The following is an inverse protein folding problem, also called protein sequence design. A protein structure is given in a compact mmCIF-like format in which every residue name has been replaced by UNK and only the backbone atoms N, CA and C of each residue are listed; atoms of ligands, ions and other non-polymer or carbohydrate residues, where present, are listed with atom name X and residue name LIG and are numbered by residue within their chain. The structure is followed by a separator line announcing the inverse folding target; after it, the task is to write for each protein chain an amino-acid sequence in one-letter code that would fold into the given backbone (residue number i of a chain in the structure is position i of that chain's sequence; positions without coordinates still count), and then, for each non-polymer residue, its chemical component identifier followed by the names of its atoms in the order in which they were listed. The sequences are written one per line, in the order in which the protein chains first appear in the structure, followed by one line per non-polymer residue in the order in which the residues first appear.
data_IF_019641845087
#
_entry.id   IF_019641845087
#
_cell.length_a   1.000
_cell.length_b   1.000
_cell.length_c   1.000
_cell.angle_alpha   90.00
_cell.angle_beta   90.00
_cell.angle_gamma   90.00
#
_symmetry.space_group_name_H-M   'P 1'
#
loop_
_entity.id
_entity.type
_entity.pdbx_description
1 polymer ?
#
# COMPACT_ATOMS: atom_id res chain seq x y z
N UNK A 1 75.28 7.58 -6.37
CA UNK A 1 75.78 6.08 -5.92
C UNK A 1 74.53 6.54 -4.75
N UNK A 2 73.56 5.98 -4.72
CA UNK A 2 72.86 4.42 -4.82
C UNK A 2 73.47 3.99 -3.10
N UNK A 3 72.66 3.22 -2.72
CA UNK A 3 71.49 2.19 -3.05
C UNK A 3 70.71 1.99 -2.20
N UNK A 4 69.56 2.19 -2.07
CA UNK A 4 68.63 1.33 -1.79
C UNK A 4 68.52 0.37 -1.07
N UNK A 5 67.46 0.20 0.16
CA UNK A 5 67.21 -0.79 0.76
C UNK A 5 65.94 -1.22 1.27
N UNK A 6 65.52 -1.86 0.11
CA UNK A 6 63.88 -2.54 0.31
C UNK A 6 63.81 -2.72 1.88
N UNK A 7 62.81 -2.85 2.13
CA UNK A 7 61.86 -3.34 3.65
C UNK A 7 60.68 -3.67 3.59
N UNK A 8 60.23 -5.19 2.62
CA UNK A 8 59.44 -5.57 2.68
C UNK A 8 58.40 -5.73 4.31
N UNK A 9 57.50 -5.59 5.17
CA UNK A 9 56.69 -6.04 6.14
C UNK A 9 55.53 -6.31 5.34
N UNK A 10 54.90 -7.42 4.93
CA UNK A 10 53.60 -7.56 4.49
C UNK A 10 52.84 -7.96 6.36
N UNK A 11 51.20 -7.27 6.14
CA UNK A 11 50.70 -7.71 7.19
C UNK A 11 50.22 -8.73 7.57
N UNK A 12 50.21 -9.40 8.86
CA UNK A 12 49.65 -10.59 9.40
C UNK A 12 48.14 -10.44 9.38
N UNK A 13 47.69 -11.74 8.88
CA UNK A 13 45.95 -11.47 8.84
C UNK A 13 46.01 -12.57 9.29
N UNK A 14 45.41 -12.40 10.64
CA UNK A 14 44.69 -13.16 11.51
C UNK A 14 43.12 -13.34 11.49
N UNK A 15 42.78 -14.96 10.57
CA UNK A 15 41.79 -15.11 10.42
C UNK A 15 41.48 -16.55 11.27
N UNK A 16 40.51 -15.65 12.66
CA UNK A 16 40.13 -15.88 13.75
C UNK A 16 38.24 -16.30 13.42
N UNK A 17 38.41 -17.82 12.78
CA UNK A 17 36.89 -18.29 12.26
C UNK A 17 36.01 -18.60 13.44
N UNK A 18 34.78 -17.81 13.88
CA UNK A 18 33.98 -18.22 15.38
C UNK A 18 33.40 -19.18 14.35
N UNK A 19 33.76 -20.43 14.71
CA UNK A 19 32.44 -21.32 15.15
C UNK A 19 31.30 -21.44 14.58
N UNK A 20 29.87 -21.72 14.60
CA UNK A 20 28.92 -21.88 14.44
C UNK A 20 28.74 -23.65 15.30
N UNK A 21 28.41 -22.72 16.98
CA UNK A 21 28.01 -23.29 17.99
C UNK A 21 26.28 -23.78 18.10
N UNK A 22 26.26 -24.82 17.32
CA UNK A 22 24.45 -24.91 17.39
C UNK A 22 24.19 -25.58 18.77
N UNK A 23 23.05 -25.01 19.43
CA UNK A 23 22.18 -25.28 20.89
C UNK A 23 21.34 -26.18 20.30
N UNK A 24 20.99 -27.01 20.15
CA UNK A 24 19.49 -27.22 20.84
C UNK A 24 19.21 -27.22 21.99
N UNK A 25 18.44 -26.62 22.47
CA UNK A 25 17.34 -26.26 23.59
C UNK A 25 15.72 -26.73 23.30
N UNK A 26 15.01 -27.73 23.36
CA UNK A 26 13.65 -27.81 23.98
C UNK A 26 12.81 -26.49 23.85
N UNK A 27 11.71 -27.46 23.20
CA UNK A 27 10.30 -26.98 23.11
C UNK A 27 9.68 -27.04 24.82
N UNK A 28 9.51 -25.92 25.62
CA UNK A 28 8.64 -26.07 26.66
C UNK A 28 7.00 -25.31 26.59
N UNK A 29 6.42 -26.70 26.59
CA UNK A 29 4.71 -26.86 26.44
C UNK A 29 4.22 -26.30 28.05
N UNK A 30 3.33 -25.36 27.68
CA UNK A 30 2.26 -24.82 29.23
C UNK A 30 2.96 -24.72 30.64
N UNK A 31 1.85 -23.62 31.01
CA UNK A 31 1.17 -23.45 31.83
C UNK A 31 -0.02 -22.36 31.78
N UNK A 32 -1.19 -22.92 31.87
CA UNK A 32 -2.54 -22.14 31.64
C UNK A 32 -2.31 -22.21 33.29
N UNK A 33 -2.93 -21.30 34.14
CA UNK A 33 -3.62 -21.38 35.30
C UNK A 33 -5.11 -20.41 35.06
N UNK A 34 -6.16 -21.45 35.94
CA UNK A 34 -7.20 -21.44 35.83
C UNK A 34 -8.30 -20.25 35.93
N UNK A 35 -9.55 -20.82 35.29
CA UNK A 35 -11.10 -19.65 35.45
C UNK A 35 -10.96 -19.32 36.87
N UNK A 36 -11.48 -17.48 36.79
CA UNK A 36 -12.06 -17.30 37.36
C UNK A 36 -13.20 -16.41 36.91
N UNK A 37 -14.57 -16.65 36.76
CA UNK A 37 -15.79 -16.30 36.18
C UNK A 37 -15.94 -15.04 37.36
N UNK A 38 -15.87 -13.78 36.59
CA UNK A 38 -16.25 -12.93 36.78
C UNK A 38 -17.46 -12.01 35.96
N UNK A 39 -18.82 -12.07 36.08
CA UNK A 39 -20.08 -11.49 36.36
C UNK A 39 -19.97 -10.11 35.02
N UNK A 40 -21.00 -10.46 33.42
CA UNK A 40 -21.64 -9.59 32.85
C UNK A 40 -21.82 -8.09 33.52
N UNK A 41 -21.67 -6.95 33.08
CA UNK A 41 -21.56 -5.82 33.41
C UNK A 41 -21.71 -5.23 32.15
N UNK A 42 -22.29 -5.26 31.49
CA UNK A 42 -22.72 -4.60 30.53
C UNK A 42 -23.09 -3.41 30.23
N UNK A 43 -22.45 -2.52 30.13
CA UNK A 43 -22.60 -1.04 30.00
C UNK A 43 -23.04 -0.53 28.35
N UNK A 44 -23.75 -1.07 28.37
CA UNK A 44 -24.09 -1.20 26.03
C UNK A 44 -24.68 0.45 26.31
N UNK A 45 -23.50 1.64 25.71
CA UNK A 45 -24.26 2.24 25.17
C UNK A 45 -25.58 2.45 24.47
N UNK A 46 -25.93 3.11 24.17
CA UNK A 46 -27.49 2.51 23.64
C UNK A 46 -26.61 3.12 22.12
N UNK A 47 -27.01 2.21 20.95
CA UNK A 47 -27.15 2.71 19.88
C UNK A 47 -28.34 3.20 19.46
N UNK A 48 -27.82 3.94 18.32
CA UNK A 48 -28.52 5.06 18.04
C UNK A 48 -29.72 4.42 16.82
N UNK A 49 -31.07 4.77 16.77
CA UNK A 49 -31.87 4.02 15.48
C UNK A 49 -30.82 4.24 14.29
N UNK A 50 -31.27 3.69 13.21
CA UNK A 50 -30.70 3.54 11.80
C UNK A 50 -31.96 4.94 11.36
N UNK A 51 -31.64 5.78 10.31
CA UNK A 51 -31.97 6.83 9.94
C UNK A 51 -33.21 6.17 9.27
N UNK A 52 -34.13 6.75 9.00
CA UNK A 52 -35.43 6.44 8.26
C UNK A 52 -35.11 6.48 6.79
N UNK A 53 -35.89 5.44 5.97
CA UNK A 53 -35.41 5.69 4.05
C UNK A 53 -36.02 6.50 3.74
N UNK A 54 -35.43 7.50 2.62
CA UNK A 54 -35.65 8.43 1.87
C UNK A 54 -37.26 7.92 1.78
N UNK A 55 -38.50 9.29 0.96
CA UNK A 55 -39.80 9.01 0.85
C UNK A 55 -39.74 8.42 -0.15
N UNK A 56 -40.40 8.03 -0.56
CA UNK A 56 -40.82 6.96 -2.21
C UNK A 56 -40.93 8.43 -3.12
N UNK A 57 -40.67 8.38 -4.32
CA UNK A 57 -41.11 9.17 -5.50
C UNK A 57 -42.25 9.49 -5.42
N UNK A 58 -43.24 10.50 -5.79
CA UNK A 58 -44.61 10.84 -6.12
C UNK A 58 -45.12 9.69 -7.32
N UNK A 59 -46.39 9.26 -7.26
CA UNK A 59 -46.63 8.52 -8.55
C UNK A 59 -46.72 9.50 -9.91
N UNK A 60 -46.13 9.00 -10.29
CA UNK A 60 -46.59 9.43 -12.01
C UNK A 60 -47.55 8.84 -12.56
N UNK A 61 -48.92 9.65 -12.47
CA UNK A 61 -50.07 9.76 -13.06
C UNK A 61 -50.58 8.48 -14.12
N UNK A 62 -51.48 7.99 -13.59
CA UNK A 62 -52.41 6.67 -14.12
C UNK A 62 -52.92 7.14 -15.54
N UNK A 63 -52.46 6.50 -16.39
CA UNK A 63 -53.20 6.43 -18.00
C UNK A 63 -53.61 5.44 -17.88
N UNK A 64 -55.30 5.25 -17.85
CA UNK A 64 -55.83 3.95 -17.66
C UNK A 64 -55.60 2.93 -18.53
N UNK A 65 -55.54 1.92 -18.82
CA UNK A 65 -56.51 0.96 -19.38
C UNK A 65 -56.54 -0.36 -19.35
N UNK A 66 -57.72 -0.61 -18.14
CA UNK A 66 -58.65 -2.23 -17.92
C UNK A 66 -58.03 -3.36 -17.81
N UNK A 67 -58.58 -3.47 -16.85
CA UNK A 67 -57.98 -4.85 -16.25
C UNK A 67 -58.39 -6.25 -17.10
N UNK A 68 -57.74 -7.07 -17.61
CA UNK A 68 -58.39 -8.40 -18.17
C UNK A 68 -56.77 -9.32 -16.92
N UNK A 69 -57.46 -10.17 -16.15
CA UNK A 69 -56.27 -11.13 -15.41
C UNK A 69 -57.03 -12.20 -15.98
N UNK A 70 -56.48 -13.44 -16.61
CA UNK A 70 -56.77 -14.81 -17.34
C UNK A 70 -55.37 -15.03 -17.49
N UNK A 71 -54.91 -16.02 -16.07
CA UNK A 71 -54.26 -17.15 -16.37
C UNK A 71 -52.75 -17.54 -17.07
N UNK A 72 -52.20 -17.62 -16.17
CA UNK A 72 -50.81 -18.69 -16.48
C UNK A 72 -49.76 -18.93 -17.55
N UNK A 73 -48.80 -18.32 -17.77
CA UNK A 73 -47.43 -18.85 -18.51
C UNK A 73 -46.01 -18.34 -17.94
N UNK A 74 -45.33 -19.42 -17.94
CA UNK A 74 -44.16 -19.21 -17.57
C UNK A 74 -43.52 -18.18 -18.58
N UNK A 75 -42.69 -17.17 -18.14
CA UNK A 75 -41.90 -16.49 -19.06
C UNK A 75 -40.39 -16.70 -18.76
N UNK A 76 -39.66 -17.34 -19.37
CA UNK A 76 -38.37 -17.04 -19.25
C UNK A 76 -37.93 -15.61 -19.86
N UNK A 77 -37.48 -15.05 -18.12
CA UNK A 77 -37.11 -13.73 -18.60
C UNK A 77 -35.62 -13.94 -19.21
N UNK A 78 -35.87 -13.17 -20.39
CA UNK A 78 -35.07 -13.09 -21.38
C UNK A 78 -34.19 -12.00 -20.95
N UNK A 79 -32.96 -11.83 -20.28
CA UNK A 79 -32.58 -10.46 -19.44
C UNK A 79 -31.21 -9.95 -20.97
N UNK A 80 -31.95 -9.22 -21.55
CA UNK A 80 -30.89 -8.68 -22.56
C UNK A 80 -30.31 -7.36 -21.77
N UNK A 81 -29.52 -7.55 -21.84
CA UNK A 81 -28.07 -6.20 -21.45
C UNK A 81 -28.17 -5.65 -22.45
N UNK A 82 -29.11 -4.81 -22.43
CA UNK A 82 -28.88 -3.38 -23.66
C UNK A 82 -27.36 -2.62 -23.28
N UNK A 83 -26.43 -3.62 -24.34
CA UNK A 83 -25.04 -2.63 -24.48
C UNK A 83 -24.95 -1.54 -25.04
N UNK A 84 -26.13 -0.82 -25.47
CA UNK A 84 -25.76 0.33 -25.82
C UNK A 84 -26.25 1.29 -24.94
N UNK A 85 -27.07 0.62 -23.44
CA UNK A 85 -27.21 1.56 -22.49
C UNK A 85 -26.17 1.93 -21.87
N UNK A 86 -25.63 0.45 -20.98
CA UNK A 86 -24.31 0.29 -20.57
C UNK A 86 -23.24 1.39 -21.10
N UNK A 87 -23.76 1.16 -22.85
CA UNK A 87 -22.29 1.86 -22.97
C UNK A 87 -22.55 3.26 -23.32
N UNK A 88 -23.51 3.74 -23.62
CA UNK A 88 -23.80 5.41 -22.44
C UNK A 88 -23.79 5.48 -21.06
N UNK A 89 -23.99 4.77 -20.62
CA UNK A 89 -23.87 5.33 -18.93
C UNK A 89 -22.66 5.06 -18.69
N UNK A 90 -21.84 3.79 -19.23
CA UNK A 90 -20.23 3.60 -17.94
C UNK A 90 -19.48 3.51 -19.47
N UNK A 91 -20.13 4.03 -20.87
CA UNK A 91 -18.89 4.17 -21.96
C UNK A 91 -17.77 5.29 -22.09
N UNK A 92 -16.18 4.79 -22.01
CA UNK A 92 -14.94 5.67 -22.40
C UNK A 92 -15.43 6.54 -23.63
N UNK A 93 -15.77 7.92 -23.43
CA UNK A 93 -15.77 8.33 -25.11
C UNK A 93 -13.67 8.75 -24.67
N UNK A 94 -13.11 7.62 -25.75
CA UNK A 94 -12.46 7.77 -26.31
C UNK A 94 -12.26 9.26 -27.96
N UNK A 95 -11.63 10.33 -27.54
CA UNK A 95 -11.81 11.53 -27.99
C UNK A 95 -11.04 10.91 -29.25
N UNK A 96 -10.61 10.43 -30.65
CA UNK A 96 -9.92 11.31 -31.86
C UNK A 96 -11.28 11.19 -32.73
N UNK A 97 -11.48 11.14 -34.24
CA UNK A 97 -10.89 12.52 -34.54
C UNK A 97 -11.80 12.93 -35.70
N UNK A 98 -12.05 14.40 -35.83
CA UNK A 98 -11.99 15.36 -36.97
C UNK A 98 -13.40 15.24 -37.46
N UNK A 99 -13.49 16.72 -38.06
CA UNK A 99 -14.39 17.81 -38.92
C UNK A 99 -15.46 18.17 -38.61
N UNK A 100 -15.87 19.66 -38.49
CA UNK A 100 -16.78 20.67 -38.71
C UNK A 100 -17.82 20.85 -37.79
N UNK A 101 -18.18 21.85 -36.99
CA UNK A 101 -19.16 22.96 -36.65
C UNK A 101 -19.90 22.92 -35.25
N UNK A 102 -20.39 24.52 -34.94
CA UNK A 102 -20.42 24.33 -33.64
C UNK A 102 -22.30 25.12 -33.10
N UNK A 103 -22.19 25.76 -31.74
CA UNK A 103 -21.61 25.55 -30.32
C UNK A 103 -22.52 25.61 -29.90
N UNK A 104 -23.06 24.13 -28.32
CA UNK A 104 -24.09 24.87 -27.64
C UNK A 104 -23.88 23.98 -25.84
N UNK A 105 -23.85 24.77 -25.44
CA UNK A 105 -24.05 24.72 -23.53
C UNK A 105 -22.57 24.63 -22.73
N UNK A 106 -21.61 25.91 -22.17
CA UNK A 106 -21.38 25.64 -21.36
C UNK A 106 -21.85 25.17 -20.19
N UNK A 107 -20.59 24.00 -20.03
CA UNK A 107 -21.12 22.90 -18.73
C UNK A 107 -19.82 23.28 -17.65
N UNK A 108 -20.12 23.91 -16.82
CA UNK A 108 -18.48 24.15 -15.85
C UNK A 108 -17.66 22.94 -15.78
N UNK A 109 -16.61 23.18 -15.42
CA UNK A 109 -15.02 22.55 -15.65
C UNK A 109 -15.50 21.55 -15.00
N UNK A 110 -15.33 19.95 -15.73
CA UNK A 110 -14.76 18.84 -15.47
C UNK A 110 -12.84 19.29 -15.63
N UNK A 111 -12.59 18.92 -14.24
CA UNK A 111 -10.57 19.25 -14.09
C UNK A 111 -10.65 18.39 -14.90
N UNK A 112 -9.84 18.12 -16.57
CA UNK A 112 -9.41 17.47 -17.11
C UNK A 112 -7.93 17.12 -16.58
N UNK A 113 -8.05 16.02 -15.98
CA UNK A 113 -7.28 15.13 -15.41
C UNK A 113 -6.08 14.69 -17.05
N UNK A 114 -5.24 14.90 -17.16
CA UNK A 114 -4.65 15.12 -18.20
C UNK A 114 -4.58 13.47 -18.26
N UNK A 115 -5.33 12.82 -19.09
CA UNK A 115 -5.33 11.16 -19.54
C UNK A 115 -4.14 11.08 -20.20
N UNK A 116 -2.32 11.23 -19.59
CA UNK A 116 -1.13 10.68 -19.84
C UNK A 116 -2.01 9.10 -19.93
N UNK A 117 -1.71 8.56 -21.12
CA UNK A 117 -1.71 7.02 -21.63
C UNK A 117 -0.73 5.94 -20.21
N UNK A 118 -0.96 6.18 -19.17
CA UNK A 118 -0.28 5.77 -18.08
C UNK A 118 -0.51 4.17 -17.46
N UNK A 119 0.73 3.43 -18.49
CA UNK A 119 0.29 2.12 -18.05
C UNK A 119 0.62 1.51 -17.04
N UNK A 120 -0.67 1.22 -15.84
CA UNK A 120 -0.32 -0.16 -14.60
C UNK A 120 -0.58 -1.20 -15.05
N UNK A 121 0.64 -1.31 -14.04
CA UNK A 121 0.66 -3.18 -13.81
C UNK A 121 0.08 -3.80 -13.19
N UNK A 122 0.41 -3.12 -11.43
CA UNK A 122 -0.48 -2.99 -10.47
C UNK A 122 -2.02 -3.01 -10.16
N UNK A 123 -2.63 -3.94 -9.47
CA UNK A 123 -3.92 -3.82 -9.72
C UNK A 123 -4.16 -1.91 -9.09
N UNK A 124 -5.63 -1.70 -9.56
CA UNK A 124 -6.55 -0.25 -9.59
C UNK A 124 -5.69 0.04 -8.27
N UNK A 125 -6.31 -0.89 -6.72
CA UNK A 125 -6.52 -0.72 -5.88
C UNK A 125 -4.58 -0.52 -4.78
N UNK A 126 -4.47 -1.60 -5.46
CA UNK A 126 -2.39 -1.59 -4.82
C UNK A 126 -1.89 0.06 -5.96
N UNK A 127 -2.03 0.15 -6.87
CA UNK A 127 -1.51 1.39 -7.68
C UNK A 127 -2.04 2.50 -6.66
N UNK A 128 -3.50 2.43 -6.24
CA UNK A 128 -3.61 3.58 -5.61
C UNK A 128 -2.91 3.94 -4.06
N UNK A 129 -3.48 2.68 -3.53
CA UNK A 129 -2.84 2.69 -2.07
C UNK A 129 -1.14 3.37 -1.92
N UNK A 130 -0.50 2.66 -3.09
CA UNK A 130 1.17 3.26 -3.17
C UNK A 130 1.23 4.95 -3.66
N UNK A 131 0.26 4.94 -4.55
CA UNK A 131 0.35 6.58 -5.08
C UNK A 131 0.28 7.47 -3.86
N UNK A 132 -0.99 7.03 -2.88
CA UNK A 132 -1.25 8.43 -1.67
C UNK A 132 -0.01 7.90 -0.92
N UNK A 133 0.72 6.95 -0.60
CA UNK A 133 2.26 7.28 0.16
C UNK A 133 2.67 7.83 -0.63
N UNK A 134 3.28 7.94 -1.93
CA UNK A 134 4.13 8.31 -2.49
C UNK A 134 3.86 10.09 -2.44
N UNK A 135 3.28 10.15 -2.91
CA UNK A 135 2.29 12.18 -2.85
C UNK A 135 2.75 12.74 -1.23
N UNK A 136 3.19 11.80 -0.30
CA UNK A 136 3.64 12.48 1.13
C UNK A 136 4.67 13.15 1.04
N UNK A 137 5.62 12.01 0.05
CA UNK A 137 6.84 12.42 0.39
C UNK A 137 7.35 13.95 -0.48
N UNK A 138 6.72 14.40 -1.32
CA UNK A 138 7.02 15.70 -1.79
C UNK A 138 8.20 15.86 -3.07
N UNK A 139 9.11 14.44 -2.95
CA UNK A 139 10.45 14.03 -3.97
C UNK A 139 9.86 13.02 -4.61
N UNK A 140 11.00 13.09 -5.53
CA UNK A 140 11.10 11.72 -6.82
C UNK A 140 11.04 10.44 -6.45
N UNK A 141 10.18 9.64 -7.17
CA UNK A 141 10.98 7.99 -6.83
C UNK A 141 12.24 7.84 -6.66
N UNK A 142 12.89 8.50 -7.37
CA UNK A 142 13.99 7.77 -7.76
C UNK A 142 15.23 8.26 -6.27
N UNK A 143 14.78 9.79 -5.82
CA UNK A 143 15.22 9.86 -4.53
C UNK A 143 14.86 9.17 -3.62
N UNK A 144 13.65 9.07 -3.39
CA UNK A 144 13.27 7.85 -2.21
C UNK A 144 13.62 6.12 -2.30
N UNK A 145 13.73 5.82 -3.57
CA UNK A 145 14.55 4.29 -4.09
C UNK A 145 15.86 4.60 -3.17
N UNK A 146 16.45 5.42 -4.04
CA UNK A 146 18.11 5.96 -3.59
C UNK A 146 18.50 6.10 -1.99
N UNK A 147 17.46 6.46 -1.09
CA UNK A 147 17.49 6.63 0.39
C UNK A 147 17.80 5.58 0.69
N UNK A 148 16.58 4.48 0.46
CA UNK A 148 17.08 3.30 0.59
C UNK A 148 17.30 2.42 0.35
N UNK A 149 18.51 2.74 -1.08
CA UNK A 149 19.47 1.79 -1.05
C UNK A 149 21.06 2.49 -0.65
N UNK A 150 20.90 3.82 -0.44
CA UNK A 150 22.01 4.28 1.07
C UNK A 150 21.50 3.93 2.19
N UNK A 151 20.51 3.68 2.96
CA UNK A 151 19.96 3.44 4.09
C UNK A 151 20.25 5.00 4.66
N UNK A 152 19.55 5.66 4.31
CA UNK A 152 19.54 7.12 4.67
C UNK A 152 18.30 7.52 5.39
N UNK A 153 18.62 7.09 6.90
CA UNK A 153 17.69 6.87 7.53
C UNK A 153 16.61 8.84 8.05
N UNK A 154 17.91 9.84 7.87
CA UNK A 154 17.41 11.12 8.19
C UNK A 154 16.35 11.92 7.36
N UNK A 155 15.98 10.73 5.87
CA UNK A 155 15.44 11.55 5.07
C UNK A 155 13.84 10.86 5.18
N UNK A 156 13.56 9.55 5.94
CA UNK A 156 12.34 8.98 6.25
C UNK A 156 11.66 9.05 8.08
N UNK A 157 10.97 9.33 8.16
CA UNK A 157 10.71 9.45 9.39
C UNK A 157 9.78 7.61 9.58
N UNK A 158 9.79 7.18 11.08
CA UNK A 158 9.35 6.13 11.40
C UNK A 158 8.34 5.31 11.17
N UNK A 159 6.92 6.05 11.21
CA UNK A 159 5.48 6.01 10.87
C UNK A 159 5.81 5.74 8.71
N UNK A 160 6.18 6.68 8.28
CA UNK A 160 6.65 6.06 6.84
C UNK A 160 7.19 4.95 6.51
N UNK A 161 7.84 4.37 7.16
CA UNK A 161 9.03 3.73 7.02
C UNK A 161 7.85 2.18 7.47
N UNK A 162 7.26 2.15 8.42
CA UNK A 162 5.96 1.31 8.57
C UNK A 162 4.85 1.43 7.74
N UNK A 163 4.50 2.55 7.18
CA UNK A 163 3.69 2.14 6.28
C UNK A 163 4.24 1.85 5.13
N UNK A 164 5.43 2.13 4.67
CA UNK A 164 5.99 1.54 3.36
C UNK A 164 6.28 -0.39 3.54
N UNK A 165 6.19 -0.68 4.67
CA UNK A 165 6.63 -1.89 5.10
C UNK A 165 5.32 -2.77 5.00
N UNK A 166 4.21 -1.99 5.10
CA UNK A 166 2.78 -2.63 4.78
C UNK A 166 2.14 -2.80 3.18
N UNK A 167 2.83 -2.25 2.20
CA UNK A 167 3.13 -1.40 0.91
C UNK A 167 4.05 -2.35 0.21
N UNK A 168 4.95 -3.35 0.73
CA UNK A 168 5.73 -3.63 0.08
C UNK A 168 4.97 -4.60 -1.19
N UNK A 169 5.82 -4.95 -2.12
CA UNK A 169 5.23 -5.41 -3.46
C UNK A 169 5.55 -6.89 -3.37
N UNK A 170 3.98 -7.36 -3.70
CA UNK A 170 4.05 -9.03 -3.34
C UNK A 170 4.78 -9.76 -4.20
N UNK A 171 5.08 -11.51 -4.32
CA UNK A 171 5.19 -11.64 -5.24
C UNK A 171 4.78 -12.08 -6.14
N UNK A 172 3.96 -12.03 -6.70
CA UNK A 172 3.04 -11.88 -8.14
C UNK A 172 3.56 -10.25 -8.73
N UNK A 173 3.27 -9.35 -8.21
CA UNK A 173 3.29 -7.80 -8.75
C UNK A 173 5.12 -7.54 -9.17
N UNK A 174 5.96 -8.25 -8.01
CA UNK A 174 7.61 -8.46 -8.67
C UNK A 174 7.55 -9.12 -10.04
N UNK A 175 6.59 -10.53 -9.96
CA UNK A 175 7.12 -11.15 -11.33
C UNK A 175 5.98 -10.39 -12.78
N UNK A 176 5.23 -10.06 -12.32
CA UNK A 176 4.87 -8.82 -12.98
C UNK A 176 5.78 -7.69 -13.66
N UNK A 177 6.17 -7.26 -12.94
CA UNK A 177 6.78 -6.07 -12.83
C UNK A 177 8.22 -6.31 -13.56
N UNK A 178 8.71 -7.49 -13.15
CA UNK A 178 9.99 -7.82 -14.07
C UNK A 178 9.74 -8.36 -15.45
N UNK A 179 8.60 -8.49 -15.74
CA UNK A 179 7.72 -9.78 -16.99
C UNK A 179 7.92 -8.15 -17.65
N UNK A 180 8.09 -7.01 -17.21
CA UNK A 180 7.80 -5.85 -18.20
C UNK A 180 8.55 -5.49 -18.79
N UNK A 181 8.46 -5.29 -20.26
CA UNK A 181 9.74 -5.23 -21.18
C UNK A 181 9.29 -3.55 -22.00
N UNK A 182 8.10 -3.19 -21.78
CA UNK A 182 7.75 -1.84 -22.45
C UNK A 182 8.72 -0.56 -21.66
N UNK A 183 8.56 0.74 -21.43
CA UNK A 183 8.88 1.65 -21.66
C UNK A 183 8.49 1.83 -19.85
N UNK A 184 10.01 1.90 -19.01
CA UNK A 184 9.66 2.49 -17.51
C UNK A 184 8.99 3.78 -17.44
N UNK A 185 9.36 4.49 -18.27
CA UNK A 185 8.75 6.57 -18.22
C UNK A 185 7.19 6.60 -18.48
N UNK A 186 6.65 5.56 -19.23
CA UNK A 186 5.22 5.48 -19.27
C UNK A 186 4.77 4.88 -17.91
N UNK A 187 5.02 3.75 -17.42
CA UNK A 187 4.23 3.31 -16.19
C UNK A 187 3.83 4.50 -15.19
N UNK A 188 2.85 4.50 -14.85
CA UNK A 188 2.28 4.86 -13.68
C UNK A 188 3.02 5.22 -12.23
N UNK A 189 3.13 6.34 -11.58
CA UNK A 189 4.17 6.57 -10.53
C UNK A 189 3.69 5.58 -9.59
N UNK A 190 3.49 4.85 -9.27
CA UNK A 190 2.82 3.45 -8.37
C UNK A 190 3.87 2.73 -8.61
N UNK A 191 3.76 1.83 -9.98
CA UNK A 191 4.03 0.79 -11.15
C UNK A 191 6.01 1.88 -10.85
N UNK A 192 6.14 2.98 -11.17
CA UNK A 192 7.57 3.72 -11.52
C UNK A 192 8.61 2.83 -10.20
N UNK A 193 7.55 3.71 -8.81
CA UNK A 193 8.34 3.39 -7.98
C UNK A 193 8.51 1.51 -7.38
N UNK A 194 7.55 1.08 -7.61
CA UNK A 194 8.06 -0.50 -7.33
C UNK A 194 9.05 -1.15 -7.77
N UNK A 195 8.71 -0.97 -8.93
CA UNK A 195 9.85 -1.01 -10.58
C UNK A 195 11.07 -0.86 -9.99
N UNK A 196 11.32 -0.05 -9.94
CA UNK A 196 12.54 0.84 -9.09
C UNK A 196 13.05 0.19 -7.41
N UNK A 197 11.97 0.11 -6.60
CA UNK A 197 12.39 -0.64 -5.68
C UNK A 197 12.28 -2.20 -5.62
N UNK A 198 12.15 -3.05 -6.74
CA UNK A 198 12.08 -4.53 -7.09
C UNK A 198 13.85 -4.60 -7.35
N UNK A 199 14.39 -3.74 -7.88
CA UNK A 199 15.64 -3.27 -8.59
C UNK A 199 17.18 -3.64 -6.96
N UNK A 200 16.50 -2.92 -5.78
CA UNK A 200 17.12 -3.00 -4.94
C UNK A 200 17.16 -3.97 -4.06
N UNK A 201 18.85 -4.77 -3.76
CA UNK A 201 18.83 -6.18 -3.46
C UNK A 201 18.51 -5.65 -1.90
N UNK A 202 17.89 -6.85 -1.26
CA UNK A 202 17.19 -7.00 -0.61
C UNK A 202 16.60 -5.85 0.34
N UNK A 203 15.35 -5.03 -0.59
CA UNK A 203 14.90 -3.86 -0.29
C UNK A 203 14.20 -3.86 1.12
N UNK A 204 13.40 -5.20 1.21
CA UNK A 204 12.42 -5.29 2.68
C UNK A 204 13.70 -5.11 3.86
N UNK A 205 14.50 -5.81 3.84
CA UNK A 205 15.36 -5.65 5.05
C UNK A 205 15.85 -4.42 4.95
N UNK A 206 16.35 -4.22 4.10
CA UNK A 206 16.67 -2.72 4.09
C UNK A 206 16.19 -1.69 4.97
N UNK A 207 14.63 -1.59 3.94
CA UNK A 207 13.51 -0.93 5.01
C UNK A 207 13.49 -1.45 6.41
N UNK A 208 13.24 -2.25 6.95
CA UNK A 208 13.36 -3.07 8.26
C UNK A 208 14.15 -2.29 9.21
N UNK A 209 15.43 -2.38 8.19
CA UNK A 209 16.75 -1.84 9.03
C UNK A 209 16.81 -0.05 9.09
N UNK A 210 16.00 0.44 8.01
CA UNK A 210 15.98 2.05 8.49
C UNK A 210 14.99 2.09 9.60
N UNK A 211 13.71 1.48 9.40
CA UNK A 211 12.67 1.28 10.69
C UNK A 211 13.64 1.63 12.08
N UNK A 212 14.11 0.42 12.38
CA UNK A 212 14.96 0.13 13.53
C UNK A 212 15.97 1.14 13.68
N UNK A 213 16.72 1.75 12.98
CA UNK A 213 17.65 2.91 13.23
C UNK A 213 17.04 4.09 13.10
N UNK A 214 15.75 4.51 13.29
CA UNK A 214 14.77 5.68 13.55
C UNK A 214 14.13 5.37 14.94
N UNK A 215 14.14 3.83 15.27
CA UNK A 215 13.55 3.75 16.75
C UNK A 215 13.86 3.82 17.85
N UNK A 216 15.43 3.27 17.24
CA UNK A 216 15.94 2.57 18.35
C UNK A 216 16.96 3.62 19.70
N UNK A 217 16.79 5.05 18.97
CA UNK A 217 17.40 6.01 19.67
C UNK A 217 15.95 6.10 20.93
N UNK A 218 14.97 6.15 20.51
CA UNK A 218 14.32 6.68 21.90
C UNK A 218 13.40 5.22 22.68
N UNK A 219 13.70 4.35 21.96
CA UNK A 219 13.97 2.96 23.20
C UNK A 219 14.73 2.79 23.62
N UNK A 220 15.88 3.51 23.23
CA UNK A 220 17.77 3.45 24.54
C UNK A 220 16.88 3.82 25.54
N UNK A 221 16.79 5.57 24.90
CA UNK A 221 16.23 6.20 26.00
C UNK A 221 15.51 6.32 27.10
N UNK A 222 14.54 5.62 26.29
CA UNK A 222 13.30 5.21 27.29
C UNK A 222 14.16 4.43 28.43
N UNK A 223 14.57 3.17 28.17
CA UNK A 223 15.81 2.15 28.39
C UNK A 223 16.42 2.50 29.79
N UNK A 224 17.04 3.72 29.17
CA UNK A 224 17.92 4.55 30.30
C UNK A 224 17.41 4.88 31.27
N UNK A 225 16.21 5.49 31.04
CA UNK A 225 15.35 6.60 31.79
C UNK A 225 14.73 5.01 33.08
N UNK A 226 14.29 4.23 32.64
CA UNK A 226 13.88 2.79 33.74
C UNK A 226 15.05 2.30 34.59
N UNK A 227 16.13 2.39 33.81
CA UNK A 227 17.15 1.79 35.12
C UNK A 227 17.89 3.05 35.89
N UNK A 228 17.51 4.46 35.06
CA UNK A 228 17.68 5.68 36.32
C UNK A 228 17.15 5.34 37.53
N UNK A 229 15.47 5.33 37.41
CA UNK A 229 14.62 4.98 38.62
C UNK A 229 15.10 3.76 39.48
N UNK A 230 15.32 2.85 38.51
CA UNK A 230 15.54 2.24 39.71
C UNK A 230 17.02 1.76 40.09
N UNK A 231 17.76 2.40 39.38
CA UNK A 231 18.79 2.67 40.59
C UNK A 231 18.68 3.32 41.61
N UNK A 232 18.03 4.73 41.50
CA UNK A 232 18.01 5.94 42.62
C UNK A 232 17.08 5.33 43.71
N UNK A 233 15.86 4.07 43.10
CA UNK A 233 15.21 3.63 44.33
C UNK A 233 15.96 2.70 44.84
N UNK A 234 17.52 1.65 44.36
CA UNK A 234 17.60 0.76 45.28
C UNK A 234 18.75 1.66 45.95
N UNK A 235 19.46 2.62 45.89
CA UNK A 235 20.35 3.37 46.99
C UNK A 235 19.98 3.96 48.15
#
# INVERSE_FOLDING_TARGET
VEMHVMGSISPANDSEGFSFLKEDVAVSKAMSPPFSHISENGTRSPVAPPPPPPPPPPPLGLRDSTCLKKRRGQVQQHFQIDVQEVEELFGHNDCQSDAKAPPTRVGKGRVSFRETKEVSILDPKRGLNVAIFLKQFKRSNQTLVDDIQHGSSESFGAEPLRDLLKLLPEKDEVKKLKAYRGDISKLSLADSFVYLLIQVPSYSLRIESLLLKQEFPAACEAMKHHFGILHSATK
#
